data_IF_654465637172
#
_entry.id   IF_654465637172
#
_cell.length_a   1.000
_cell.length_b   1.000
_cell.length_c   1.000
_cell.angle_alpha   90.00
_cell.angle_beta   90.00
_cell.angle_gamma   90.00
#
_symmetry.space_group_name_H-M   'P 1'
#
loop_
_entity.id
_entity.type
_entity.pdbx_description
1 polymer ?
#
# COMPACT_ATOMS: atom_id res chain seq x y z
N UNK A 1 -9.46 -7.73 -24.96
CA UNK A 1 -10.47 -6.79 -23.93
C UNK A 1 -9.78 -6.00 -23.27
N UNK A 2 -9.65 -5.09 -23.10
CA UNK A 2 -9.15 -3.99 -22.17
C UNK A 2 -9.78 -4.43 -20.95
N UNK A 3 -9.18 -4.95 -19.77
CA UNK A 3 -10.28 -4.69 -18.61
C UNK A 3 -10.73 -3.46 -17.80
N UNK A 4 -11.58 -3.34 -17.85
CA UNK A 4 -12.77 -2.04 -17.55
C UNK A 4 -12.66 -2.07 -16.14
N UNK A 5 -12.47 -0.97 -15.91
CA UNK A 5 -12.39 -0.43 -14.19
C UNK A 5 -13.97 -0.48 -13.74
N UNK A 6 -14.01 -1.31 -12.81
CA UNK A 6 -14.87 -1.28 -11.77
C UNK A 6 -15.31 -0.63 -11.15
N UNK A 7 -14.71 0.13 -10.08
CA UNK A 7 -15.35 1.88 -9.96
C UNK A 7 -14.12 2.37 -9.94
N UNK A 8 -14.19 3.71 -10.08
CA UNK A 8 -13.31 4.93 -9.88
C UNK A 8 -13.99 5.76 -8.71
N UNK A 9 -13.26 5.70 -7.57
CA UNK A 9 -13.77 6.35 -5.99
C UNK A 9 -13.63 7.79 -6.32
N UNK A 10 -12.17 8.06 -7.06
CA UNK A 10 -11.89 9.50 -6.71
C UNK A 10 -10.59 9.54 -5.49
N UNK A 11 -11.16 10.29 -4.77
CA UNK A 11 -10.06 10.85 -4.04
C UNK A 11 -8.79 11.82 -3.86
N UNK A 12 -8.37 12.29 -2.60
CA UNK A 12 -7.15 12.88 -2.33
C UNK A 12 -6.21 12.30 -2.36
N UNK A 13 -5.25 12.79 -2.89
CA UNK A 13 -3.96 12.07 -2.62
C UNK A 13 -3.30 12.41 -1.27
N UNK A 14 -3.31 11.77 -0.07
CA UNK A 14 -2.72 11.69 1.12
C UNK A 14 -0.82 11.78 1.47
N UNK A 15 -0.52 11.63 0.23
CA UNK A 15 1.07 11.21 0.05
C UNK A 15 1.52 10.02 -0.95
N UNK A 16 2.52 9.84 -1.10
CA UNK A 16 3.11 9.14 -2.38
C UNK A 16 2.49 7.62 -2.49
N UNK A 17 2.10 6.74 -3.39
CA UNK A 17 2.08 5.84 -3.69
C UNK A 17 2.90 4.99 -4.32
N UNK A 18 3.47 4.03 -3.73
CA UNK A 18 4.63 3.12 -3.91
C UNK A 18 4.02 2.70 -5.91
N UNK A 19 4.51 2.89 -6.74
CA UNK A 19 4.44 2.12 -8.39
C UNK A 19 5.82 1.88 -8.98
N UNK A 20 5.77 0.41 -9.51
CA UNK A 20 7.44 -0.12 -9.85
C UNK A 20 7.83 0.81 -11.09
N UNK A 21 7.31 1.53 -11.66
CA UNK A 21 7.69 2.45 -12.75
C UNK A 21 7.15 3.81 -12.45
N UNK A 22 7.85 5.02 -13.07
CA UNK A 22 7.40 5.75 -12.95
C UNK A 22 6.24 5.94 -14.14
N UNK A 23 5.29 6.81 -13.79
CA UNK A 23 4.03 7.09 -14.70
C UNK A 23 2.73 6.08 -14.20
N UNK A 24 3.23 4.46 -14.09
CA UNK A 24 1.93 3.91 -13.66
C UNK A 24 1.41 4.22 -12.68
N UNK A 25 0.45 3.17 -12.34
CA UNK A 25 -0.93 3.36 -11.63
C UNK A 25 -1.24 2.35 -10.43
N UNK A 26 -0.30 1.49 -10.49
CA UNK A 26 -0.63 -0.44 -10.21
C UNK A 26 -0.29 -0.27 -8.39
N UNK A 27 -1.47 0.39 -7.52
CA UNK A 27 -0.80 -0.08 -6.33
C UNK A 27 -0.56 -1.34 -5.67
N UNK A 28 0.05 -1.35 -4.40
CA UNK A 28 0.20 -2.49 -3.85
C UNK A 28 0.98 -3.59 -4.73
N UNK A 29 1.86 -3.48 -5.65
CA UNK A 29 1.98 -4.57 -6.58
C UNK A 29 1.40 -5.20 -7.37
N UNK A 30 -0.40 -5.14 -7.68
CA UNK A 30 -0.82 -5.69 -7.91
C UNK A 30 -1.49 -6.45 -6.73
N UNK A 31 -1.24 -6.54 -5.96
CA UNK A 31 -2.13 -7.28 -4.68
C UNK A 31 -3.14 -7.26 -4.17
N UNK A 32 -4.18 -7.90 -3.73
CA UNK A 32 -5.73 -8.00 -2.82
C UNK A 32 -5.60 -7.28 -1.78
N UNK A 33 -6.00 -5.69 -1.90
CA UNK A 33 -5.39 -5.19 -0.25
C UNK A 33 -6.58 -5.56 0.66
N UNK A 34 -7.62 -6.27 0.35
CA UNK A 34 -8.74 -6.67 1.28
C UNK A 34 -8.02 -8.00 2.05
N UNK A 35 -7.38 -8.92 1.34
CA UNK A 35 -7.42 -9.57 1.37
C UNK A 35 -5.83 -10.06 2.76
N UNK A 36 -5.26 -9.11 2.90
CA UNK A 36 -4.15 -9.04 3.59
C UNK A 36 -4.98 -9.13 5.09
N UNK A 37 -6.53 -8.58 5.26
CA UNK A 37 -6.83 -8.45 6.60
C UNK A 37 -7.83 -9.55 7.15
N UNK A 38 -7.36 -10.98 5.83
CA UNK A 38 -8.58 -12.01 6.24
C UNK A 38 -7.45 -13.23 7.01
N UNK A 39 -6.36 -12.98 7.53
CA UNK A 39 -6.14 -14.16 8.30
C UNK A 39 -4.71 -15.03 7.80
N UNK A 40 -4.89 -14.93 6.55
CA UNK A 40 -4.46 -15.63 5.45
C UNK A 40 -3.54 -15.08 4.72
N UNK A 41 -2.19 -15.39 4.32
CA UNK A 41 -1.40 -15.15 3.02
C UNK A 41 -2.31 -14.38 2.09
N UNK A 42 -1.64 -12.64 2.05
CA UNK A 42 -2.02 -11.81 1.02
C UNK A 42 -2.07 -12.45 -0.54
N UNK A 43 -2.99 -12.68 -1.04
CA UNK A 43 -3.45 -13.12 -2.59
C UNK A 43 -3.39 -12.11 -3.80
N UNK A 44 -2.46 -11.80 -4.81
CA UNK A 44 -2.82 -11.15 -5.82
C UNK A 44 -3.96 -11.13 -6.44
N UNK A 45 -4.33 -9.86 -6.82
CA UNK A 45 -5.51 -9.40 -7.86
C UNK A 45 -5.51 -9.82 -9.33
N UNK A 46 -6.72 -9.49 -9.67
CA UNK A 46 -6.79 -9.75 -10.95
C UNK A 46 -7.26 -8.34 -11.56
N UNK A 47 -6.26 -7.83 -12.81
CA UNK A 47 -6.95 -7.07 -13.85
C UNK A 47 -8.70 -7.46 -14.26
N UNK A 48 -9.00 -8.26 -13.84
CA UNK A 48 -11.01 -7.91 -14.02
C UNK A 48 -11.43 -7.54 -13.06
N UNK A 49 -10.88 -7.65 -11.62
CA UNK A 49 -11.34 -7.07 -10.41
C UNK A 49 -10.40 -5.38 -9.79
N UNK A 50 -10.67 -4.72 -11.08
CA UNK A 50 -9.86 -3.49 -10.02
C UNK A 50 -10.53 -2.03 -10.06
N UNK A 51 -10.56 -1.83 -8.73
CA UNK A 51 -10.74 -0.26 -8.53
C UNK A 51 -10.07 0.87 -8.51
N UNK A 52 -10.10 1.87 -8.80
CA UNK A 52 -9.38 3.05 -8.84
C UNK A 52 -9.51 3.96 -7.39
N UNK A 53 -8.45 4.45 -6.94
CA UNK A 53 -8.53 4.94 -5.32
C UNK A 53 -7.31 6.09 -5.34
N UNK A 54 -7.91 7.12 -5.26
CA UNK A 54 -6.64 8.78 -5.05
C UNK A 54 -6.18 8.54 -6.73
N UNK A 55 -6.44 7.97 -7.88
CA UNK A 55 -5.67 7.91 -8.73
C UNK A 55 -4.83 6.53 -9.11
N UNK A 56 -4.69 6.03 -8.08
CA UNK A 56 -4.39 4.38 -7.98
C UNK A 56 -4.99 3.37 -8.41
N UNK A 57 -4.39 2.20 -9.21
CA UNK A 57 -5.09 1.11 -9.41
C UNK A 57 -5.04 0.24 -8.55
N UNK A 58 -6.07 -0.38 -7.77
CA UNK A 58 -6.05 -1.34 -6.76
C UNK A 58 -6.76 -2.41 -7.39
N UNK A 59 -5.98 -3.92 -7.72
CA UNK A 59 -6.47 -5.16 -8.41
C UNK A 59 -6.99 -6.16 -7.17
N UNK A 60 -8.35 -6.65 -6.82
CA UNK A 60 -9.03 -7.97 -6.52
C UNK A 60 -8.66 -9.31 -6.85
N UNK A 61 -8.94 -10.42 -6.05
CA UNK A 61 -8.99 -11.84 -6.62
C UNK A 61 -9.83 -12.21 -6.49
N UNK A 62 -11.33 -11.11 -5.85
CA UNK A 62 -12.47 -11.50 -6.18
C UNK A 62 -13.77 -9.89 -6.31
N UNK A 63 -14.71 -10.41 -7.04
CA UNK A 63 -15.44 -8.88 -7.09
C UNK A 63 -15.98 -8.96 -5.46
N UNK A 64 -15.93 -9.74 -4.95
CA UNK A 64 -16.61 -9.41 -3.37
C UNK A 64 -15.62 -8.97 -2.80
N UNK A 65 -14.15 -8.65 -2.97
CA UNK A 65 -13.00 -8.28 -2.41
C UNK A 65 -13.00 -6.86 -3.12
N UNK A 66 -13.30 -6.15 -4.05
CA UNK A 66 -13.61 -5.58 -4.80
C UNK A 66 -14.47 -4.29 -4.26
N UNK A 67 -15.69 -5.39 -3.87
CA UNK A 67 -16.79 -4.36 -3.51
C UNK A 67 -16.69 -4.10 -1.77
N UNK A 68 -16.02 -4.60 -0.73
CA UNK A 68 -15.52 -4.17 0.24
C UNK A 68 -14.52 -3.16 0.08
N UNK A 69 -13.61 -3.39 -0.90
CA UNK A 69 -12.68 -2.30 -0.56
C UNK A 69 -13.72 -1.05 -1.00
N UNK A 70 -14.64 -0.88 -1.83
CA UNK A 70 -15.54 0.43 -2.67
C UNK A 70 -15.72 0.68 -1.34
N UNK A 71 -16.15 0.36 -0.30
CA UNK A 71 -17.37 0.58 0.41
C UNK A 71 -15.91 1.17 1.96
N UNK A 72 -15.12 1.36 2.05
CA UNK A 72 -13.75 1.83 2.66
C UNK A 72 -12.20 1.51 2.66
N UNK A 73 -12.53 2.20 1.32
CA UNK A 73 -10.49 1.83 0.39
C UNK A 73 -9.41 2.59 1.63
N UNK A 74 -9.97 3.42 2.19
CA UNK A 74 -8.76 3.99 3.52
C UNK A 74 -8.29 3.11 4.30
N UNK A 75 -9.41 1.92 5.16
CA UNK A 75 -9.20 1.09 5.80
C UNK A 75 -8.13 0.08 5.07
N UNK A 76 -8.14 -0.52 3.69
CA UNK A 76 -7.60 -1.24 2.92
C UNK A 76 -6.74 -0.67 2.39
N UNK A 77 -6.28 0.32 1.96
CA UNK A 77 -5.34 0.95 1.39
C UNK A 77 -3.69 1.18 2.45
N UNK A 78 -2.69 0.51 2.18
CA UNK A 78 -1.51 0.51 2.77
C UNK A 78 -1.46 1.79 3.86
N UNK A 79 -0.94 1.98 4.74
CA UNK A 79 -0.90 3.02 5.71
C UNK A 79 0.41 3.86 4.76
N UNK A 80 1.03 3.66 4.32
CA UNK A 80 2.32 4.32 3.70
C UNK A 80 2.68 4.27 2.18
N UNK A 81 1.40 3.97 1.59
CA UNK A 81 1.26 3.98 0.15
C UNK A 81 2.13 2.99 -0.50
N UNK A 82 2.35 1.98 0.04
CA UNK A 82 3.29 0.52 -0.43
C UNK A 82 4.51 0.74 0.07
N UNK A 83 5.00 2.10 0.31
CA UNK A 83 6.36 1.85 0.90
C UNK A 83 6.38 0.92 2.35
N UNK A 84 8.07 1.21 2.40
CA UNK A 84 8.38 0.32 3.86
C UNK A 84 8.38 1.08 4.86
N UNK A 85 7.25 1.03 5.44
CA UNK A 85 7.27 1.57 6.85
C UNK A 85 8.31 1.50 8.04
N UNK A 86 9.45 1.09 7.72
CA UNK A 86 10.45 1.30 8.52
C UNK A 86 11.48 2.45 8.07
N UNK A 87 11.31 2.32 6.69
CA UNK A 87 12.50 3.75 5.50
C UNK A 87 11.87 5.24 6.12
N UNK A 88 10.68 5.17 6.22
CA UNK A 88 9.57 6.05 6.74
C UNK A 88 9.70 6.57 8.22
N UNK A 89 9.49 5.71 8.72
CA UNK A 89 9.53 5.89 10.36
C UNK A 89 11.25 6.46 10.96
N UNK A 90 12.02 5.34 10.23
CA UNK A 90 13.57 5.48 10.96
C UNK A 90 14.59 6.12 10.12
N UNK A 91 14.42 6.47 8.74
CA UNK A 91 15.57 7.14 7.76
C UNK A 91 15.06 8.45 7.42
N UNK A 92 13.24 8.74 7.98
CA UNK A 92 12.81 9.51 6.44
C UNK A 92 12.92 9.95 5.36
N UNK A 93 12.94 8.57 4.22
CA UNK A 93 12.97 7.74 3.24
C UNK A 93 12.22 6.92 3.12
N UNK A 94 11.75 6.87 1.47
CA UNK A 94 11.05 6.27 0.68
C UNK A 94 12.01 5.02 0.75
N UNK A 95 11.42 3.69 0.57
CA UNK A 95 11.72 2.51 -0.06
C UNK A 95 11.02 1.20 -0.54
N UNK A 96 11.04 0.81 -1.29
CA UNK A 96 9.76 -0.03 -1.98
C UNK A 96 9.45 -0.88 -0.71
N UNK A 97 7.51 -1.33 -0.67
CA UNK A 97 7.58 -2.24 0.57
C UNK A 97 7.44 -3.98 -0.31
N UNK A 98 7.58 -4.94 0.56
CA UNK A 98 7.74 -6.41 -0.26
C UNK A 98 6.02 -6.81 0.39
N UNK A 99 5.20 -6.73 -0.50
CA UNK A 99 4.00 -6.78 -0.46
C UNK A 99 3.74 -8.18 0.62
N UNK A 100 4.62 -9.24 0.64
CA UNK A 100 4.29 -10.50 1.40
C UNK A 100 5.15 -10.26 2.72
N UNK A 101 5.74 -9.28 3.11
CA UNK A 101 6.32 -8.74 4.10
C UNK A 101 5.48 -7.61 5.08
N UNK A 102 4.54 -8.05 5.85
CA UNK A 102 3.61 -6.81 6.18
C UNK A 102 3.33 -7.07 7.63
N UNK A 103 2.54 -5.95 8.22
CA UNK A 103 1.63 -6.38 9.64
C UNK A 103 0.73 -5.32 9.34
N UNK A 104 -0.44 -5.99 9.99
CA UNK A 104 -1.72 -5.33 10.11
C UNK A 104 -1.52 -4.72 11.97
N UNK A 105 -1.67 -4.26 12.10
CA UNK A 105 -1.61 -2.98 13.25
C UNK A 105 -2.50 -2.01 13.28
N UNK A 106 -3.50 -2.22 14.40
CA UNK A 106 -4.89 -0.94 15.12
C UNK A 106 -5.31 -1.10 13.62
N UNK A 107 -6.06 -2.20 13.01
CA UNK A 107 -6.75 -2.78 11.57
C UNK A 107 -5.72 -1.76 10.55
N UNK A 108 -4.67 -1.44 10.54
CA UNK A 108 -4.06 -0.83 8.91
C UNK A 108 -2.75 -1.55 9.02
N UNK A 109 -2.47 -1.10 7.17
CA UNK A 109 -1.91 -2.22 6.76
C UNK A 109 -0.46 -1.48 6.47
N UNK A 110 0.47 -2.30 7.07
CA UNK A 110 2.04 -2.10 7.08
C UNK A 110 2.94 -2.42 6.11
N UNK A 111 3.64 -2.53 5.29
CA UNK A 111 4.71 -2.87 4.51
C UNK A 111 6.59 -2.46 5.11
N UNK A 112 6.93 -3.85 4.71
CA UNK A 112 8.33 -3.84 4.89
C UNK A 112 9.02 -4.13 3.78
N UNK A 113 10.19 -4.01 3.62
CA UNK A 113 11.26 -3.84 2.66
C UNK A 113 11.63 -5.70 2.29
N UNK A 114 12.04 -5.76 3.58
CA UNK A 114 12.18 -7.34 3.73
C UNK A 114 12.23 -7.67 5.12
N UNK A 115 12.18 -9.29 5.46
CA UNK A 115 12.04 -9.78 6.38
C UNK A 115 13.00 -9.14 7.87
N UNK A 116 13.98 -9.05 7.84
CA UNK A 116 15.39 -8.42 8.28
C UNK A 116 15.03 -6.86 8.83
N UNK A 117 14.35 -5.99 7.95
CA UNK A 117 13.57 -4.93 7.69
C UNK A 117 12.91 -4.60 8.80
N UNK A 118 11.87 -5.54 8.29
CA UNK A 118 10.24 -5.98 9.65
C UNK A 118 10.97 -6.35 10.61
N UNK A 119 11.98 -6.97 11.17
CA UNK A 119 12.21 -7.48 12.40
C UNK A 119 13.17 -6.28 13.17
N UNK A 120 13.42 -5.50 12.38
CA UNK A 120 14.11 -3.94 12.78
C UNK A 120 12.49 -2.87 13.41
N UNK A 121 11.60 -2.71 12.53
CA UNK A 121 10.71 -2.12 12.05
C UNK A 121 9.95 -2.75 13.33
N UNK A 122 9.46 -4.05 13.98
CA UNK A 122 8.80 -4.61 15.19
C UNK A 122 9.81 -4.28 16.77
N UNK A 123 10.99 -4.09 16.53
CA UNK A 123 11.13 -2.87 17.82
C UNK A 123 10.91 -2.50 18.60
N UNK A 124 10.05 -1.00 17.55
CA UNK A 124 9.63 -0.38 18.18
C UNK A 124 8.21 0.06 17.29
N UNK A 125 7.13 -0.50 17.03
CA UNK A 125 6.02 -0.20 16.24
C UNK A 125 5.71 1.19 16.59
N UNK A 126 5.13 1.48 17.71
CA UNK A 126 4.55 2.80 18.07
C UNK A 126 5.35 3.77 17.85
N UNK A 127 7.17 3.67 17.90
CA UNK A 127 7.22 5.14 18.07
C UNK A 127 7.87 5.31 16.38
N UNK A 128 7.86 4.12 15.08
CA UNK A 128 8.01 4.11 13.90
C UNK A 128 7.04 4.54 13.21
N UNK A 129 5.88 3.89 13.79
CA UNK A 129 4.56 4.78 13.15
C UNK A 129 3.98 6.15 13.49
N UNK A 130 4.33 6.72 14.42
CA UNK A 130 4.61 8.35 15.01
C UNK A 130 5.29 8.64 14.47
N UNK A 131 6.78 8.20 13.84
CA UNK A 131 7.55 9.59 13.35
C UNK A 131 6.83 9.10 11.73
N UNK A 132 6.81 8.01 11.29
CA UNK A 132 6.11 7.46 10.05
C UNK A 132 4.77 8.35 9.68
N UNK A 133 3.92 8.64 10.45
CA UNK A 133 3.24 9.39 10.08
C UNK A 133 3.07 11.05 9.73
N UNK A 134 4.07 11.63 10.78
CA UNK A 134 4.93 12.94 10.17
C UNK A 134 5.59 13.12 9.16
N UNK A 135 6.47 11.91 8.59
CA UNK A 135 7.51 11.77 7.91
C UNK A 135 6.68 11.46 6.37
N UNK A 136 5.54 10.64 6.16
CA UNK A 136 4.89 9.90 4.92
C UNK A 136 4.34 11.48 3.94
N UNK A 137 3.40 12.05 4.73
CA UNK A 137 3.23 13.46 3.93
C UNK A 137 4.10 13.98 3.63
N UNK A 138 5.45 14.38 4.16
CA UNK A 138 6.45 15.59 3.38
C UNK A 138 7.12 14.87 2.07
N UNK A 139 6.97 13.47 1.72
CA UNK A 139 7.48 12.98 0.51
C UNK A 139 6.65 13.19 -0.77
N UNK A 140 7.49 13.40 -1.77
CA UNK A 140 7.28 13.29 -3.01
C UNK A 140 7.37 11.83 -3.66
N UNK A 141 6.52 11.10 -4.65
CA UNK A 141 6.45 10.14 -5.45
C UNK A 141 7.64 9.92 -6.29
N UNK A 142 8.29 11.11 -6.92
CA UNK A 142 9.38 11.08 -7.52
C UNK A 142 11.26 11.17 -6.66
N UNK A 143 10.64 10.98 -5.50
CA UNK A 143 11.91 10.74 -4.92
C UNK A 143 12.36 9.29 -5.11
N UNK A 144 11.20 8.22 -5.25
CA UNK A 144 11.66 7.44 -5.42
C UNK A 144 12.16 6.63 -7.15
N UNK A 145 11.83 7.53 -8.23
CA UNK A 145 12.92 7.04 -9.26
C UNK A 145 14.07 7.87 -9.90
N UNK A 146 14.31 8.48 -8.89
CA UNK A 146 15.50 9.56 -9.43
C UNK A 146 17.34 8.65 -8.84
N UNK A 147 17.03 7.68 -8.53
CA UNK A 147 18.59 7.01 -8.14
C UNK A 147 19.44 6.68 -9.50
#
# INVERSE_FOLDING_TARGET
MSAELVADLGGELQGPVYTKNEGETLALTGYDAVSYFNGDAPVEGSKEFRVRYQGFDYQFATAENAAIFQTDPAKYAPQYGGYCSWAIGANDALAPGDPTVYHIVDGKLYLNFSKDVAKRWTKDVPGFIEKGDKNYPTHDASEHYTS
#
